data_IF_380844578793
#
_entry.id   IF_380844578793
#
_cell.length_a   1.000
_cell.length_b   1.000
_cell.length_c   1.000
_cell.angle_alpha   90.00
_cell.angle_beta   90.00
_cell.angle_gamma   90.00
#
_symmetry.space_group_name_H-M   'P 1'
#
loop_
_entity.id
_entity.type
_entity.pdbx_description
1 polymer ?
#
# COMPACT_ATOMS: atom_id res chain seq x y z
N UNK A 1 37.29 24.80 -62.81
CA UNK A 1 36.46 25.93 -63.85
C UNK A 1 34.97 25.74 -62.90
N UNK A 2 34.80 27.18 -62.17
CA UNK A 2 34.15 28.15 -62.74
C UNK A 2 32.28 27.81 -62.22
N UNK A 3 32.03 28.61 -61.01
CA UNK A 3 31.46 29.86 -61.05
C UNK A 3 29.93 29.92 -60.91
N UNK A 4 29.30 30.55 -60.27
CA UNK A 4 29.25 31.29 -59.65
C UNK A 4 27.55 32.10 -59.33
N UNK A 5 27.36 32.74 -58.57
CA UNK A 5 26.44 33.72 -58.25
C UNK A 5 24.69 33.31 -58.44
N UNK A 6 24.26 33.79 -56.73
CA UNK A 6 23.14 34.56 -56.75
C UNK A 6 21.06 34.03 -57.25
N UNK A 7 20.98 34.13 -55.63
CA UNK A 7 19.65 34.65 -55.89
C UNK A 7 18.11 34.42 -55.82
N UNK A 8 16.83 34.42 -55.37
CA UNK A 8 15.60 35.00 -55.35
C UNK A 8 14.66 33.84 -55.66
N UNK A 9 13.68 34.39 -54.83
CA UNK A 9 12.00 34.24 -54.85
C UNK A 9 11.34 33.37 -54.46
N UNK A 10 10.37 33.28 -53.74
CA UNK A 10 9.03 33.68 -53.21
C UNK A 10 8.70 32.15 -53.08
N UNK A 11 7.82 31.19 -51.99
CA UNK A 11 6.58 31.86 -51.91
C UNK A 11 6.39 31.29 -50.54
N UNK A 12 5.28 31.95 -49.48
CA UNK A 12 4.73 31.86 -47.79
C UNK A 12 3.59 31.03 -48.61
N UNK A 13 3.16 29.40 -47.58
CA UNK A 13 2.19 28.65 -47.32
C UNK A 13 1.78 28.73 -45.76
N UNK A 14 1.04 29.42 -45.08
CA UNK A 14 0.34 28.95 -44.19
C UNK A 14 -0.61 27.73 -43.64
N UNK A 15 -0.01 26.87 -43.53
CA UNK A 15 -1.59 25.72 -43.29
C UNK A 15 -1.56 25.86 -41.76
N UNK A 16 -2.78 26.02 -41.60
CA UNK A 16 -3.24 26.10 -40.59
C UNK A 16 -3.96 24.46 -40.23
N UNK A 17 -3.38 23.57 -39.01
CA UNK A 17 -4.10 22.62 -38.80
C UNK A 17 -4.30 22.66 -37.05
N UNK A 18 -5.21 22.36 -37.20
CA UNK A 18 -6.06 22.31 -35.61
C UNK A 18 -5.56 21.01 -34.88
N UNK A 19 -5.55 20.91 -33.54
CA UNK A 19 -5.05 20.20 -32.53
C UNK A 19 -6.20 20.16 -31.93
N UNK A 20 -5.70 18.56 -32.19
CA UNK A 20 -7.03 17.48 -31.86
C UNK A 20 -5.86 16.41 -30.74
N UNK A 21 -6.56 16.08 -29.49
CA UNK A 21 -5.09 15.55 -28.61
C UNK A 21 -5.42 14.23 -28.92
N UNK A 22 -3.80 13.92 -29.09
CA UNK A 22 -3.13 12.47 -28.77
C UNK A 22 -1.78 12.24 -28.06
N UNK A 23 -1.52 11.32 -26.68
CA UNK A 23 -1.31 11.51 -25.69
C UNK A 23 0.77 11.03 -26.13
N UNK A 24 1.12 12.09 -25.65
CA UNK A 24 2.66 11.40 -25.69
C UNK A 24 3.71 11.89 -23.98
N UNK A 25 4.20 10.62 -24.10
CA UNK A 25 5.13 9.84 -23.04
C UNK A 25 5.78 11.35 -23.61
N UNK A 26 6.95 11.99 -22.41
CA UNK A 26 7.94 12.71 -22.68
C UNK A 26 8.01 14.52 -22.58
N UNK A 27 6.42 14.98 -22.36
CA UNK A 27 6.57 16.37 -22.54
C UNK A 27 6.22 17.06 -20.92
N UNK A 28 6.86 17.27 -20.20
CA UNK A 28 6.55 18.19 -19.12
C UNK A 28 5.29 19.00 -19.12
N UNK A 29 4.08 18.74 -18.61
CA UNK A 29 2.90 20.37 -18.57
C UNK A 29 3.53 21.38 -18.36
N UNK A 30 3.06 22.50 -18.92
CA UNK A 30 3.16 24.09 -19.44
C UNK A 30 3.51 24.42 -17.53
N UNK A 31 2.89 23.90 -16.68
CA UNK A 31 2.61 23.73 -15.22
C UNK A 31 3.96 23.08 -14.50
N UNK A 32 4.31 21.68 -14.92
CA UNK A 32 5.69 21.34 -14.23
C UNK A 32 7.09 22.00 -15.23
N UNK A 33 7.15 22.56 -16.32
CA UNK A 33 7.71 23.34 -16.81
C UNK A 33 8.40 24.74 -15.97
N UNK A 34 7.02 25.07 -15.62
CA UNK A 34 7.72 26.39 -14.40
C UNK A 34 8.05 26.27 -13.52
N UNK A 35 7.20 24.95 -12.49
CA UNK A 35 8.01 24.48 -11.55
C UNK A 35 9.41 23.91 -11.46
N UNK A 36 9.93 23.35 -12.72
CA UNK A 36 11.32 22.99 -13.30
C UNK A 36 11.96 23.76 -13.28
N UNK A 37 11.98 24.90 -14.26
CA UNK A 37 12.15 25.85 -14.08
C UNK A 37 13.36 26.40 -13.12
N UNK A 38 13.07 26.08 -11.75
CA UNK A 38 13.47 26.24 -10.61
C UNK A 38 14.83 24.97 -9.57
N UNK A 39 14.95 23.92 -10.72
CA UNK A 39 15.66 22.46 -10.12
C UNK A 39 16.93 22.75 -10.64
N UNK A 40 17.84 23.48 -9.63
CA UNK A 40 19.44 23.11 -9.91
C UNK A 40 19.43 22.22 -11.00
N UNK A 41 20.22 22.34 -12.31
CA UNK A 41 20.96 21.40 -13.28
C UNK A 41 22.37 20.68 -12.58
N UNK A 42 22.09 19.31 -12.60
CA UNK A 42 23.31 18.69 -12.28
C UNK A 42 25.00 19.28 -12.91
N UNK A 43 25.52 19.70 -13.71
CA UNK A 43 26.08 20.54 -14.14
C UNK A 43 26.30 21.73 -13.04
N UNK A 44 25.47 22.59 -12.64
CA UNK A 44 25.33 23.93 -12.21
C UNK A 44 25.51 23.55 -10.68
N UNK A 45 25.25 22.24 -10.00
CA UNK A 45 25.34 21.31 -8.85
C UNK A 45 26.72 21.42 -8.72
N UNK A 46 27.27 20.76 -9.63
CA UNK A 46 28.59 19.93 -9.58
C UNK A 46 29.52 21.14 -9.41
N UNK A 47 29.18 22.81 -10.32
CA UNK A 47 29.92 23.61 -10.41
C UNK A 47 29.92 24.70 -8.86
N UNK A 48 28.93 23.76 -7.90
CA UNK A 48 28.54 24.73 -7.00
C UNK A 48 29.27 23.93 -5.63
N UNK A 49 29.73 22.81 -5.55
CA UNK A 49 30.79 22.40 -4.75
C UNK A 49 32.26 22.55 -4.08
N UNK A 50 32.47 23.23 -3.20
CA UNK A 50 33.22 23.46 -2.56
C UNK A 50 34.50 23.02 -3.17
N UNK A 51 35.97 23.54 -3.33
CA UNK A 51 37.01 23.37 -4.08
C UNK A 51 37.69 22.91 -2.84
N UNK A 52 37.64 22.84 -1.88
CA UNK A 52 38.47 22.71 -0.26
C UNK A 52 38.23 20.99 -0.36
N UNK A 53 39.43 20.18 -0.26
CA UNK A 53 39.02 18.62 -0.07
C UNK A 53 38.97 17.73 1.09
N UNK A 54 38.45 18.81 2.21
CA UNK A 54 38.55 18.27 3.51
C UNK A 54 37.20 18.83 3.27
N UNK A 55 36.36 19.94 2.95
CA UNK A 55 35.09 20.05 2.88
C UNK A 55 34.09 18.90 1.73
N UNK A 56 34.71 18.66 1.02
CA UNK A 56 34.29 17.55 -0.24
C UNK A 56 34.44 16.29 0.56
N UNK A 57 35.11 15.71 1.69
CA UNK A 57 35.15 14.34 2.13
C UNK A 57 34.15 15.02 3.28
N UNK A 58 34.09 15.74 4.25
CA UNK A 58 32.64 15.84 5.08
C UNK A 58 31.43 15.96 4.54
N UNK A 59 31.11 16.43 3.42
CA UNK A 59 30.27 16.72 2.72
C UNK A 59 29.62 15.35 2.02
N UNK A 60 30.76 14.22 1.54
CA UNK A 60 30.61 13.43 1.37
C UNK A 60 30.16 12.39 2.51
N UNK A 61 30.79 12.28 3.39
CA UNK A 61 30.58 11.86 4.73
C UNK A 61 28.94 11.71 5.21
N UNK A 62 28.52 13.43 5.21
CA UNK A 62 27.17 13.58 5.53
C UNK A 62 26.41 13.02 4.49
N UNK A 63 26.63 13.01 3.22
CA UNK A 63 25.40 12.52 2.47
C UNK A 63 25.62 11.01 2.54
N UNK A 64 26.50 10.46 2.50
CA UNK A 64 26.64 8.96 2.59
C UNK A 64 25.64 8.52 3.76
N UNK A 65 25.97 8.86 5.34
CA UNK A 65 24.83 9.28 5.98
C UNK A 65 23.52 9.42 5.87
N UNK A 66 23.26 10.20 5.03
CA UNK A 66 21.85 11.21 5.02
C UNK A 66 21.32 9.89 4.33
N UNK A 67 21.83 9.75 2.96
CA UNK A 67 21.35 8.41 2.15
C UNK A 67 21.22 7.14 2.81
N UNK A 68 21.69 6.25 3.93
CA UNK A 68 21.93 5.68 4.54
C UNK A 68 20.29 5.75 5.40
N UNK A 69 20.16 6.76 5.96
CA UNK A 69 19.00 7.31 7.02
C UNK A 69 18.19 6.91 5.85
N UNK A 70 17.43 7.61 4.99
CA UNK A 70 16.70 7.43 4.10
C UNK A 70 16.08 6.12 3.36
N UNK A 71 17.38 4.98 3.10
CA UNK A 71 17.16 3.73 2.78
C UNK A 71 16.47 3.04 3.88
N UNK A 72 17.05 3.47 5.25
CA UNK A 72 16.45 2.68 6.20
C UNK A 72 15.53 2.53 6.53
N UNK A 73 14.58 4.24 6.73
CA UNK A 73 13.48 4.91 6.80
C UNK A 73 13.00 3.69 5.43
N UNK A 74 13.09 4.38 4.26
CA UNK A 74 12.29 3.40 3.54
C UNK A 74 11.74 2.17 4.22
N UNK A 75 12.62 1.47 3.86
CA UNK A 75 13.10 -0.57 4.79
C UNK A 75 11.85 -0.33 5.98
N UNK A 76 11.86 0.48 6.65
CA UNK A 76 11.36 0.23 8.15
C UNK A 76 9.53 0.67 7.37
N UNK A 77 9.52 1.71 6.73
CA UNK A 77 8.08 2.13 5.98
C UNK A 77 7.39 1.18 5.18
N UNK A 78 7.99 0.26 4.50
CA UNK A 78 7.92 -0.82 3.69
C UNK A 78 7.02 -1.87 4.81
N UNK A 79 7.41 -2.01 6.06
CA UNK A 79 7.07 -2.86 6.84
C UNK A 79 5.34 -3.01 7.30
N UNK A 80 5.48 -1.78 7.84
CA UNK A 80 4.34 -1.22 8.33
C UNK A 80 3.17 -0.05 7.62
N UNK A 81 2.49 0.00 6.75
CA UNK A 81 1.94 0.59 5.99
C UNK A 81 1.18 1.88 6.71
N UNK A 82 0.59 1.66 7.73
CA UNK A 82 0.24 2.37 8.91
C UNK A 82 1.24 3.68 9.26
N UNK A 83 2.44 4.14 8.45
CA UNK A 83 3.35 5.02 9.33
C UNK A 83 3.38 6.35 8.05
N UNK A 84 2.86 7.24 8.46
CA UNK A 84 2.53 8.87 7.72
C UNK A 84 3.79 9.21 7.10
N UNK A 85 4.33 9.13 6.08
CA UNK A 85 6.00 9.05 5.73
C UNK A 85 6.33 10.76 6.04
N UNK A 86 5.51 11.90 6.51
CA UNK A 86 5.05 13.07 6.01
C UNK A 86 5.52 13.63 8.02
N UNK A 87 5.47 12.56 8.95
CA UNK A 87 5.40 13.25 10.51
C UNK A 87 5.59 11.44 10.97
N UNK A 88 6.96 11.37 11.29
CA UNK A 88 7.58 10.65 12.18
C UNK A 88 7.83 10.45 13.32
N UNK A 89 7.15 9.46 13.77
CA UNK A 89 7.21 9.24 15.57
C UNK A 89 9.08 9.40 15.83
N UNK A 90 8.91 9.90 17.20
CA UNK A 90 10.17 10.29 18.12
C UNK A 90 10.62 8.85 17.81
N UNK A 91 9.82 7.92 18.44
CA UNK A 91 9.96 6.45 18.35
C UNK A 91 10.64 6.08 17.10
N UNK A 92 10.00 5.96 15.88
CA UNK A 92 10.43 5.75 14.38
C UNK A 92 11.76 6.23 14.51
N UNK A 93 12.18 7.66 14.30
CA UNK A 93 13.90 7.91 14.20
C UNK A 93 14.82 7.53 15.30
N UNK A 94 14.02 7.27 16.76
CA UNK A 94 14.91 6.30 17.39
C UNK A 94 15.52 5.17 17.14
N UNK A 95 14.81 4.18 16.27
CA UNK A 95 14.86 2.82 15.78
C UNK A 95 15.87 3.20 14.68
N UNK A 96 15.57 4.05 13.76
CA UNK A 96 16.82 3.83 12.25
C UNK A 96 17.91 4.57 13.10
N UNK A 97 17.96 5.33 14.09
CA UNK A 97 19.35 5.71 14.57
C UNK A 97 19.81 4.63 15.24
N UNK A 98 19.56 3.72 16.12
CA UNK A 98 19.74 2.86 16.52
C UNK A 98 20.60 1.97 15.61
N UNK A 99 19.74 1.45 14.83
CA UNK A 99 19.98 0.39 13.30
C UNK A 99 21.17 0.74 13.03
N UNK A 100 21.74 2.19 12.81
CA UNK A 100 22.62 2.58 12.11
C UNK A 100 23.96 3.30 13.05
N UNK A 101 23.68 2.69 13.86
CA UNK A 101 24.44 3.66 15.22
C UNK A 101 26.14 2.77 14.93
N UNK A 102 26.24 1.47 14.54
CA UNK A 102 27.29 0.80 14.53
C UNK A 102 28.25 1.08 13.26
N UNK A 103 27.58 1.99 12.37
CA UNK A 103 28.47 2.37 11.18
C UNK A 103 28.52 3.50 10.90
N UNK A 104 27.95 4.63 11.86
CA UNK A 104 28.02 6.38 11.47
C UNK A 104 27.78 6.63 13.09
N UNK A 105 28.17 7.89 13.47
CA UNK A 105 28.62 8.58 14.34
C UNK A 105 26.96 9.32 15.03
N UNK A 106 26.77 8.80 16.25
CA UNK A 106 25.43 9.31 16.84
C UNK A 106 24.97 10.32 16.97
N UNK A 107 25.96 11.62 17.20
CA UNK A 107 26.14 13.03 16.79
C UNK A 107 24.84 13.27 15.86
N UNK A 108 25.95 12.88 14.63
CA UNK A 108 25.57 13.04 13.36
C UNK A 108 24.70 12.11 12.58
N UNK A 109 23.89 11.02 13.05
CA UNK A 109 22.64 10.77 12.95
C UNK A 109 21.64 11.08 13.41
N UNK A 110 21.69 12.29 14.31
CA UNK A 110 20.87 13.09 15.18
C UNK A 110 20.37 14.01 14.60
N UNK A 111 21.50 14.61 13.95
CA UNK A 111 21.02 15.77 13.57
C UNK A 111 20.85 15.86 12.05
N UNK A 112 20.85 14.74 11.53
CA UNK A 112 20.32 14.62 9.82
C UNK A 112 18.86 14.49 10.61
N UNK A 113 18.14 12.91 11.41
CA UNK A 113 16.80 13.01 11.95
C UNK A 113 16.59 14.02 12.33
N UNK A 114 17.09 14.73 13.05
CA UNK A 114 16.49 16.03 13.54
C UNK A 114 15.78 15.32 15.41
N UNK A 115 16.59 15.13 15.86
CA UNK A 115 16.31 14.42 17.13
C UNK A 115 17.06 14.77 18.40
N UNK A 116 16.76 14.81 19.06
CA UNK A 116 17.38 15.30 20.22
C UNK A 116 18.22 14.16 21.27
N UNK A 117 19.43 14.12 21.70
CA UNK A 117 20.05 13.48 22.45
C UNK A 117 19.84 12.64 23.42
N UNK A 118 18.77 13.58 24.16
CA UNK A 118 17.71 13.07 25.54
C UNK A 118 16.48 12.16 24.75
N UNK A 119 15.98 12.78 23.90
CA UNK A 119 14.77 12.06 23.36
C UNK A 119 15.43 10.78 22.87
N UNK A 120 16.62 10.83 22.25
CA UNK A 120 17.07 9.57 21.90
C UNK A 120 16.76 8.66 22.75
N UNK A 121 17.61 8.66 23.97
CA UNK A 121 18.17 7.88 24.84
C UNK A 121 16.63 7.29 25.54
N UNK A 122 15.97 8.66 25.87
CA UNK A 122 14.54 8.14 26.61
C UNK A 122 13.65 6.91 25.26
N UNK A 123 13.97 7.23 24.22
CA UNK A 123 13.24 6.24 23.60
C UNK A 123 13.67 5.19 23.22
N UNK A 124 15.35 4.67 23.65
CA UNK A 124 16.02 3.55 23.78
C UNK A 124 15.28 2.89 25.11
N UNK A 125 15.56 3.52 26.05
CA UNK A 125 15.01 2.96 27.63
C UNK A 125 13.93 2.37 27.05
N UNK A 126 12.17 3.36 26.83
CA UNK A 126 11.39 2.98 26.55
C UNK A 126 11.12 1.34 25.74
N UNK A 127 12.18 1.25 24.37
CA UNK A 127 11.95 0.17 23.57
C UNK A 127 12.75 -0.96 24.78
N UNK A 128 13.58 -1.33 25.46
CA UNK A 128 14.72 -1.76 25.66
C UNK A 128 13.89 -2.08 26.96
N UNK A 129 12.41 -1.67 27.56
CA UNK A 129 11.67 -1.72 28.97
C UNK A 129 10.84 -2.85 28.93
N UNK A 130 10.94 -3.93 29.50
CA UNK A 130 9.98 -4.93 29.39
C UNK A 130 8.99 -4.16 30.06
N UNK A 131 8.08 -5.06 28.53
CA UNK A 131 6.49 -4.62 28.75
C UNK A 131 5.49 -5.27 29.73
N UNK A 132 5.09 -4.59 30.55
CA UNK A 132 4.63 -4.70 31.78
C UNK A 132 3.63 -6.05 31.98
N UNK A 133 3.62 -6.34 30.27
CA UNK A 133 2.79 -7.59 29.86
C UNK A 133 3.06 -8.58 29.56
N UNK A 134 4.50 -8.48 29.50
CA UNK A 134 5.18 -9.63 28.77
C UNK A 134 4.80 -10.86 29.04
N UNK A 135 4.58 -11.55 30.58
CA UNK A 135 3.72 -12.55 30.90
C UNK A 135 2.21 -13.16 30.16
N UNK A 136 1.56 -11.83 30.13
CA UNK A 136 0.43 -12.19 29.40
C UNK A 136 0.47 -12.04 28.29
N UNK A 137 1.22 -11.54 27.58
CA UNK A 137 1.40 -11.67 26.29
C UNK A 137 1.64 -13.21 25.47
N UNK A 138 2.27 -13.74 26.62
CA UNK A 138 3.11 -15.04 26.15
C UNK A 138 1.61 -15.77 26.48
N UNK A 139 0.46 -15.68 27.35
CA UNK A 139 -0.29 -16.50 27.68
C UNK A 139 -1.38 -16.47 26.35
N UNK A 140 -1.60 -15.17 26.05
CA UNK A 140 -2.64 -14.06 24.99
C UNK A 140 -1.87 -15.16 23.70
N UNK A 141 -0.31 -15.15 23.71
CA UNK A 141 -0.11 -15.84 21.62
C UNK A 141 -0.09 -17.57 21.90
N UNK A 142 0.13 -18.32 22.96
CA UNK A 142 -0.67 -19.57 23.19
C UNK A 142 -2.20 -19.79 23.28
N UNK A 143 -3.07 -19.20 23.73
CA UNK A 143 -4.35 -19.28 23.65
C UNK A 143 -4.64 -19.07 22.14
N UNK A 144 -4.04 -17.83 21.59
CA UNK A 144 -4.50 -17.66 19.88
C UNK A 144 -4.36 -18.81 18.87
N UNK A 145 -3.11 -19.06 19.23
CA UNK A 145 -2.35 -20.33 18.85
C UNK A 145 -2.89 -21.89 18.88
N UNK A 146 -3.17 -21.92 19.65
CA UNK A 146 -4.21 -23.13 20.15
C UNK A 146 -5.87 -23.35 19.46
N UNK A 147 -6.00 -21.88 19.01
CA UNK A 147 -7.31 -22.13 18.06
C UNK A 147 -7.25 -22.02 17.26
N UNK A 148 -6.05 -21.95 16.12
CA UNK A 148 -5.25 -22.02 14.81
C UNK A 148 -5.82 -20.64 14.49
N UNK A 149 -5.68 -18.86 15.10
CA UNK A 149 -5.74 -17.84 14.68
C UNK A 149 -7.30 -17.35 14.73
N UNK A 150 -8.30 -18.50 15.04
CA UNK A 150 -9.54 -17.97 14.98
C UNK A 150 -10.41 -17.36 16.00
N UNK A 151 -9.64 -17.21 17.22
CA UNK A 151 -9.87 -16.35 18.21
C UNK A 151 -9.85 -15.09 18.13
N UNK A 152 -10.80 -14.04 18.16
CA UNK A 152 -10.59 -12.59 18.03
C UNK A 152 -10.36 -12.43 19.94
N UNK A 153 -10.01 -11.05 19.87
CA UNK A 153 -9.46 -10.43 21.35
C UNK A 153 -10.94 -11.15 22.50
N UNK A 154 -12.01 -10.69 21.80
CA UNK A 154 -13.00 -11.11 22.55
C UNK A 154 -12.83 -12.55 23.20
N UNK A 155 -13.08 -13.20 22.49
CA UNK A 155 -12.66 -14.78 22.72
C UNK A 155 -11.23 -15.12 23.48
N UNK A 156 -10.22 -14.72 23.33
CA UNK A 156 -9.36 -14.76 24.17
C UNK A 156 -9.63 -14.24 25.62
N UNK A 157 -10.08 -12.56 25.48
CA UNK A 157 -10.22 -12.66 26.88
C UNK A 157 -11.31 -13.12 27.45
N UNK A 158 -12.38 -14.09 27.11
CA UNK A 158 -12.99 -14.85 27.65
C UNK A 158 -12.29 -16.41 28.30
N UNK A 159 -11.37 -16.51 27.78
CA UNK A 159 -10.25 -17.53 28.14
C UNK A 159 -9.63 -17.46 28.78
N UNK A 160 -9.01 -16.19 29.16
CA UNK A 160 -8.15 -15.74 30.07
C UNK A 160 -9.04 -15.37 31.75
N UNK A 161 -10.26 -15.26 31.57
CA UNK A 161 -11.39 -15.21 32.43
C UNK A 161 -11.51 -16.48 33.22
N UNK A 162 -11.55 -17.48 32.23
CA UNK A 162 -11.86 -18.92 32.57
C UNK A 162 -10.76 -19.51 33.42
N UNK A 163 -9.36 -18.87 32.98
CA UNK A 163 -7.88 -19.32 33.82
C UNK A 163 -7.98 -18.50 34.79
N UNK A 164 -8.89 -17.79 35.38
CA UNK A 164 -8.39 -16.81 36.35
C UNK A 164 -7.82 -15.70 36.43
N UNK A 165 -7.51 -15.11 35.14
CA UNK A 165 -6.45 -13.89 35.17
C UNK A 165 -7.75 -12.80 34.93
N UNK A 166 -7.21 -11.90 35.72
CA UNK A 166 -7.77 -10.48 35.69
C UNK A 166 -7.65 -9.61 34.63
N UNK A 167 -7.91 -9.72 33.92
CA UNK A 167 -7.37 -8.19 32.46
C UNK A 167 -8.43 -7.88 32.18
N UNK A 168 -8.60 -6.44 32.00
CA UNK A 168 -9.42 -5.65 30.81
C UNK A 168 -9.21 -6.01 29.53
N UNK A 169 -10.65 -6.19 29.01
CA UNK A 169 -10.31 -6.07 28.03
C UNK A 169 -9.56 -5.75 26.26
N UNK A 170 -9.87 -3.78 27.02
CA UNK A 170 -8.69 -3.25 25.65
C UNK A 170 -7.36 -3.87 26.19
N UNK A 171 -6.87 -4.32 27.25
CA UNK A 171 -5.66 -4.60 27.42
C UNK A 171 -4.85 -5.69 26.63
N UNK A 172 -5.92 -6.59 26.71
CA UNK A 172 -5.96 -7.94 25.47
C UNK A 172 -6.04 -7.21 24.22
N UNK A 173 -6.92 -6.37 23.90
CA UNK A 173 -7.19 -5.83 22.16
C UNK A 173 -5.56 -5.56 22.16
N UNK A 174 -5.13 -4.56 22.86
CA UNK A 174 -3.73 -3.77 22.56
C UNK A 174 -2.41 -4.66 22.52
N UNK A 175 -2.40 -5.95 23.33
CA UNK A 175 -1.28 -7.18 23.03
C UNK A 175 -2.04 -7.87 22.00
N UNK A 176 -2.71 -7.83 20.72
CA UNK A 176 -2.73 -8.87 19.87
C UNK A 176 -2.70 -7.94 19.05
N UNK A 177 -2.99 -6.70 18.86
CA UNK A 177 -2.85 -5.71 17.73
C UNK A 177 -1.05 -5.30 17.91
N UNK A 178 -0.54 -5.22 18.86
CA UNK A 178 0.66 -5.51 19.34
C UNK A 178 2.01 -6.64 18.65
N UNK A 179 1.28 -7.52 18.68
CA UNK A 179 1.99 -8.69 18.22
C UNK A 179 1.83 -9.29 16.54
N UNK A 180 0.58 -8.09 16.08
CA UNK A 180 0.24 -8.58 14.77
C UNK A 180 -0.52 -9.98 14.98
N UNK A 181 -1.66 -10.48 15.90
CA UNK A 181 -2.22 -11.65 15.99
C UNK A 181 -3.72 -11.68 15.39
N UNK A 182 -3.32 -11.45 13.99
CA UNK A 182 -4.69 -11.20 13.09
C UNK A 182 -5.29 -12.78 13.20
N UNK A 183 -6.81 -12.53 13.12
CA UNK A 183 -7.97 -13.44 12.90
C UNK A 183 -8.21 -14.09 11.43
N UNK A 184 -7.53 -15.54 11.26
CA UNK A 184 -7.20 -15.92 10.01
C UNK A 184 -9.02 -16.70 9.86
N UNK A 185 -9.76 -15.44 9.06
CA UNK A 185 -11.10 -16.55 8.30
C UNK A 185 -10.88 -17.67 7.42
N UNK A 186 -11.58 -18.44 7.45
CA UNK A 186 -11.19 -19.40 6.53
C UNK A 186 -12.52 -18.51 5.37
N UNK A 187 -12.43 -18.44 4.45
CA UNK A 187 -12.67 -18.34 3.84
C UNK A 187 -13.99 -19.05 2.89
N UNK A 188 -15.46 -18.50 3.01
CA UNK A 188 -16.29 -19.65 2.53
C UNK A 188 -16.02 -20.78 2.03
N UNK A 189 -15.90 -21.89 2.67
CA UNK A 189 -15.56 -22.92 1.52
C UNK A 189 -16.69 -22.82 0.53
N UNK A 190 -16.41 -22.65 -0.94
CA UNK A 190 -16.96 -22.86 -1.94
C UNK A 190 -18.18 -24.09 -2.55
N UNK A 191 -19.22 -23.83 -2.11
CA UNK A 191 -20.15 -24.77 -1.93
C UNK A 191 -19.86 -25.85 -3.64
N UNK A 192 -19.55 -27.24 -3.17
CA UNK A 192 -19.10 -27.97 -3.86
C UNK A 192 -20.15 -28.06 -5.74
N UNK A 193 -19.26 -28.07 -6.49
CA UNK A 193 -20.37 -27.84 -7.84
C UNK A 193 -19.65 -29.24 -8.36
N UNK A 194 -20.94 -30.03 -8.68
CA UNK A 194 -21.21 -31.38 -9.43
C UNK A 194 -20.76 -30.87 -10.91
N UNK A 195 -21.22 -29.80 -11.49
CA UNK A 195 -21.76 -29.08 -12.89
C UNK A 195 -20.03 -29.49 -13.83
N UNK A 196 -20.36 -30.42 -14.26
CA UNK A 196 -18.67 -30.87 -15.24
C UNK A 196 -18.53 -29.55 -16.49
N UNK A 197 -19.72 -28.67 -16.61
CA UNK A 197 -19.92 -28.17 -17.95
C UNK A 197 -21.21 -28.87 -19.02
N UNK A 198 -21.70 -28.18 -19.84
CA UNK A 198 -22.35 -28.86 -20.79
C UNK A 198 -21.21 -29.55 -21.73
N UNK A 199 -22.37 -30.77 -22.44
CA UNK A 199 -21.75 -31.59 -23.15
C UNK A 199 -21.44 -30.66 -24.55
N UNK A 200 -22.38 -30.01 -25.02
CA UNK A 200 -21.98 -28.93 -26.49
C UNK A 200 -22.02 -27.63 -26.12
N UNK A 201 -21.41 -27.19 -26.90
CA UNK A 201 -21.81 -25.24 -26.27
C UNK A 201 -22.85 -25.12 -26.38
N UNK A 202 -23.01 -24.29 -25.37
CA UNK A 202 -24.40 -23.47 -24.87
C UNK A 202 -24.93 -22.76 -26.34
N UNK A 203 -26.20 -22.71 -26.49
CA UNK A 203 -27.01 -22.01 -27.21
C UNK A 203 -26.80 -20.55 -27.45
N UNK A 204 -26.49 -19.76 -28.30
CA UNK A 204 -26.22 -18.22 -28.03
C UNK A 204 -27.65 -17.43 -27.20
N UNK A 205 -27.06 -16.48 -26.19
CA UNK A 205 -28.00 -16.42 -25.38
C UNK A 205 -28.76 -15.26 -26.43
N UNK A 206 -29.67 -14.55 -26.56
CA UNK A 206 -30.37 -14.16 -27.28
C UNK A 206 -30.67 -13.04 -26.71
N UNK A 207 -31.54 -12.81 -25.57
CA UNK A 207 -31.83 -11.98 -24.13
C UNK A 207 -30.64 -11.59 -24.09
N UNK A 208 -29.24 -11.59 -23.96
CA UNK A 208 -28.30 -10.95 -23.06
C UNK A 208 -28.49 -9.90 -21.93
N UNK A 209 -29.28 -10.13 -20.84
CA UNK A 209 -30.06 -10.17 -20.16
C UNK A 209 -30.74 -8.09 -20.47
N UNK A 210 -31.26 -8.18 -21.37
CA UNK A 210 -32.45 -7.56 -21.64
C UNK A 210 -33.59 -7.90 -21.62
N UNK A 211 -34.27 -7.52 -20.42
CA UNK A 211 -35.70 -7.94 -20.49
C UNK A 211 -37.03 -7.57 -20.89
N UNK A 212 -36.56 -6.59 -21.52
CA UNK A 212 -37.09 -5.59 -22.13
C UNK A 212 -37.80 -5.82 -23.52
N UNK A 213 -39.52 -6.15 -23.93
CA UNK A 213 -39.77 -6.16 -25.09
C UNK A 213 -41.34 -5.33 -25.30
N UNK A 214 -41.09 -4.75 -26.66
CA UNK A 214 -42.02 -3.61 -27.46
C UNK A 214 -43.41 -3.75 -27.37
N UNK A 215 -43.77 -5.54 -27.45
CA UNK A 215 -44.97 -5.66 -27.31
C UNK A 215 -45.01 -7.79 -26.42
N UNK A 216 -46.03 -7.72 -26.15
CA UNK A 216 -46.54 -9.23 -25.83
C UNK A 216 -46.13 -10.15 -26.67
N UNK A 217 -45.36 -11.04 -26.41
CA UNK A 217 -45.65 -12.46 -26.70
C UNK A 217 -44.18 -12.46 -27.61
N UNK A 218 -43.07 -11.25 -27.38
CA UNK A 218 -42.00 -11.36 -28.08
C UNK A 218 -40.86 -12.25 -27.03
N UNK A 219 -41.25 -11.93 -25.73
CA UNK A 219 -39.98 -12.28 -24.98
C UNK A 219 -40.59 -13.13 -23.27
N UNK A 220 -40.62 -14.49 -23.09
CA UNK A 220 -41.33 -15.37 -22.10
C UNK A 220 -39.81 -15.30 -21.29
N UNK A 221 -39.65 -14.91 -20.07
CA UNK A 221 -39.30 -15.29 -19.32
C UNK A 221 -39.68 -16.30 -17.99
N UNK A 222 -39.26 -17.62 -17.74
CA UNK A 222 -39.06 -18.82 -16.74
C UNK A 222 -38.16 -19.12 -16.20
N UNK A 223 -38.33 -19.25 -14.42
CA UNK A 223 -37.13 -19.52 -13.90
C UNK A 223 -38.15 -20.99 -13.19
N UNK A 224 -37.45 -21.49 -12.77
CA UNK A 224 -37.78 -22.67 -12.02
C UNK A 224 -37.60 -22.81 -10.26
N UNK A 225 -38.05 -22.60 -9.20
CA UNK A 225 -37.54 -22.38 -8.33
C UNK A 225 -38.24 -23.64 -7.21
N UNK A 226 -37.01 -24.48 -6.72
CA UNK A 226 -37.11 -25.17 -5.67
C UNK A 226 -37.74 -25.13 -4.32
N UNK A 227 -38.73 -25.98 -4.00
CA UNK A 227 -39.29 -25.13 -2.64
C UNK A 227 -39.05 -26.96 -1.77
N UNK A 228 -38.65 -26.63 -0.95
CA UNK A 228 -38.43 -28.15 0.45
C UNK A 228 -40.06 -28.05 1.03
N UNK A 229 -40.37 -29.13 0.95
CA UNK A 229 -42.11 -29.66 1.68
C UNK A 229 -41.30 -31.50 2.42
N UNK A 230 -42.28 -31.75 3.04
CA UNK A 230 -42.55 -32.59 4.23
C UNK A 230 -42.12 -34.10 3.17
N UNK A 231 -43.04 -33.91 2.19
CA UNK A 231 -43.22 -35.09 1.75
C UNK A 231 -41.88 -35.16 0.02
N UNK A 232 -41.14 -34.71 0.01
CA UNK A 232 -39.91 -34.27 -1.14
C UNK A 232 -39.76 -32.63 -1.62
N UNK A 233 -39.26 -32.80 -2.88
CA UNK A 233 -39.20 -31.42 -3.40
C UNK A 233 -40.57 -31.08 -4.35
N UNK A 234 -40.76 -29.54 -4.27
CA UNK A 234 -42.03 -29.23 -5.04
C UNK A 234 -40.94 -27.91 -6.09
N UNK A 235 -41.42 -27.80 -7.22
CA UNK A 235 -40.97 -27.01 -8.15
C UNK A 235 -42.00 -26.05 -8.67
N UNK A 236 -41.54 -24.88 -8.45
CA UNK A 236 -42.81 -23.81 -8.96
C UNK A 236 -41.85 -23.28 -10.52
N UNK A 237 -42.84 -23.21 -11.27
CA UNK A 237 -42.50 -22.33 -13.05
C UNK A 237 -43.02 -20.93 -12.58
N UNK A 238 -42.52 -19.93 -13.18
CA UNK A 238 -43.34 -18.64 -13.44
C UNK A 238 -43.10 -18.75 -14.47
N UNK A 239 -43.98 -18.14 -15.51
CA UNK A 239 -43.97 -17.79 -16.63
C UNK A 239 -44.07 -16.03 -16.72
N UNK A 240 -43.66 -15.20 -17.35
CA UNK A 240 -43.48 -13.41 -17.15
C UNK A 240 -43.37 -13.32 -18.86
N UNK A 241 -44.66 -12.83 -18.99
CA UNK A 241 -44.45 -11.84 -20.51
C UNK A 241 -44.34 -10.66 -20.51
#
# INVERSE_FOLDING_TARGET
MAADYLSQHHAGFRVSTKQGPGPKWGLMSATERKQSAGIVTRKALEKSLPDDDVELKKLAARLSAEKAVLEKELEELKKDDSIDPANLSNKFKAIVVDALRSSFPVSLLLDIVGLSSSSFYYQLKALNSPSKYAELTEVVTKIVENSGFSYGYRRVWIQLKKLGIKVSEKVVRRIISAEGLTVRYVKKRRRYSSYRGEISDAPPNLVKRNFHAEAPGLLWLTDISEFPADDGKIYFSALVD
#
